data_IF_737080579538
#
_entry.id   IF_737080579538
#
_cell.length_a   1.000
_cell.length_b   1.000
_cell.length_c   1.000
_cell.angle_alpha   90.00
_cell.angle_beta   90.00
_cell.angle_gamma   90.00
#
_symmetry.space_group_name_H-M   'P 1'
#
loop_
_entity.id
_entity.type
_entity.pdbx_description
1 polymer ?
#
# COMPACT_ATOMS: atom_id res chain seq x y z
N UNK A 1 -33.62 -5.90 -2.99
CA UNK A 1 -32.33 -6.58 -2.87
C UNK A 1 -31.84 -7.41 -1.76
N UNK A 2 -31.76 -8.28 -1.30
CA UNK A 2 -31.02 -8.75 0.02
C UNK A 2 -29.85 -8.12 0.74
N UNK A 3 -29.36 -8.52 1.66
CA UNK A 3 -27.78 -7.98 2.22
C UNK A 3 -27.02 -8.69 1.67
N UNK A 4 -26.86 -10.07 1.45
CA UNK A 4 -26.13 -10.86 1.12
C UNK A 4 -25.71 -10.67 -0.67
N UNK A 5 -26.97 -9.88 -1.56
CA UNK A 5 -26.74 -10.00 -2.78
C UNK A 5 -25.85 -8.40 -2.29
N UNK A 6 -26.14 -7.02 -1.45
CA UNK A 6 -25.49 -6.03 -1.63
C UNK A 6 -23.89 -6.39 -1.26
N UNK A 7 -23.64 -7.15 -0.04
CA UNK A 7 -22.51 -7.68 -0.16
C UNK A 7 -21.66 -8.00 -1.06
N UNK A 8 -22.45 -8.98 -2.01
CA UNK A 8 -21.42 -9.54 -3.46
C UNK A 8 -20.87 -8.12 -4.27
N UNK A 9 -22.51 -7.22 -4.45
CA UNK A 9 -21.86 -6.21 -5.25
C UNK A 9 -21.16 -4.82 -4.70
N UNK A 10 -20.87 -5.14 -3.08
CA UNK A 10 -20.29 -3.75 -2.51
C UNK A 10 -18.67 -4.45 -2.27
N UNK A 11 -19.14 -5.52 -2.16
CA UNK A 11 -17.70 -6.24 -1.78
C UNK A 11 -16.61 -6.37 -2.88
N UNK A 12 -17.05 -7.04 -3.98
CA UNK A 12 -16.37 -6.25 -5.73
C UNK A 12 -16.07 -5.20 -5.70
N UNK A 13 -17.12 -4.13 -5.51
CA UNK A 13 -16.64 -2.91 -5.73
C UNK A 13 -15.37 -2.26 -5.11
N UNK A 14 -15.76 -2.36 -3.83
CA UNK A 14 -14.40 -2.06 -3.47
C UNK A 14 -12.71 -3.10 -3.35
N UNK A 15 -13.03 -4.02 -4.34
CA UNK A 15 -11.57 -4.71 -5.19
C UNK A 15 -10.19 -4.01 -4.77
N UNK A 16 -10.57 -2.73 -5.77
CA UNK A 16 -9.55 -1.68 -6.56
C UNK A 16 -8.72 -0.90 -4.99
N UNK A 17 -9.08 -1.01 -4.00
CA UNK A 17 -8.58 -0.78 -2.86
C UNK A 17 -7.11 -1.54 -2.44
N UNK A 18 -6.14 -1.50 -2.77
CA UNK A 18 -4.75 -2.59 -2.69
C UNK A 18 -4.72 -2.39 -0.53
N UNK A 19 -4.10 -3.97 -0.30
CA UNK A 19 -3.68 -4.07 0.81
C UNK A 19 -2.64 -4.50 0.54
N UNK A 20 -1.35 -4.12 -0.43
CA UNK A 20 -0.26 -4.60 -1.02
C UNK A 20 0.08 -5.38 -1.97
N UNK A 21 1.17 -5.26 -2.41
CA UNK A 21 1.64 -6.13 -3.44
C UNK A 21 0.92 -7.91 -3.74
N UNK A 22 1.24 -8.13 -2.31
CA UNK A 22 0.31 -9.77 -2.11
C UNK A 22 -1.16 -9.45 -1.45
N UNK A 23 -1.77 -9.09 -1.57
CA UNK A 23 -3.52 -8.93 -0.98
C UNK A 23 -3.96 -10.22 -1.70
N UNK A 24 -3.84 -11.28 -0.96
CA UNK A 24 -4.85 -12.68 -0.54
C UNK A 24 -6.43 -11.92 -0.18
N UNK A 25 -7.02 -12.22 -1.40
CA UNK A 25 -8.47 -12.33 -1.36
C UNK A 25 -8.85 -14.43 -0.76
N UNK A 26 -9.58 -13.84 0.29
CA UNK A 26 -10.18 -15.17 0.36
C UNK A 26 -11.11 -15.39 -0.13
N UNK A 27 -10.83 -16.56 -1.11
CA UNK A 27 -12.08 -17.17 -1.39
C UNK A 27 -13.25 -18.18 -0.28
N UNK A 28 -14.21 -17.11 0.22
CA UNK A 28 -15.22 -17.71 1.23
C UNK A 28 -16.16 -18.50 0.52
N UNK A 29 -16.54 -19.62 0.40
CA UNK A 29 -17.05 -20.65 0.57
C UNK A 29 -18.70 -19.74 0.19
N UNK A 30 -19.65 -20.09 -0.49
CA UNK A 30 -21.10 -19.86 -0.20
C UNK A 30 -20.62 -18.09 -1.30
N UNK A 31 -19.33 -17.50 -2.13
CA UNK A 31 -19.22 -16.43 -2.94
C UNK A 31 -19.60 -15.20 -1.92
N UNK A 32 -19.59 -15.00 -0.58
CA UNK A 32 -19.36 -14.01 0.01
C UNK A 32 -17.44 -13.20 -0.49
N UNK A 33 -17.56 -12.51 -1.60
CA UNK A 33 -16.65 -11.06 -1.94
C UNK A 33 -16.48 -10.19 -0.67
N UNK A 34 -15.02 -9.65 -0.44
CA UNK A 34 -15.09 -8.74 0.49
C UNK A 34 -14.16 -8.97 2.01
N UNK A 35 -13.95 -10.00 1.79
CA UNK A 35 -12.60 -10.83 2.84
C UNK A 35 -11.63 -10.68 2.57
N UNK A 36 -10.64 -10.17 3.08
CA UNK A 36 -8.97 -10.54 2.49
C UNK A 36 -7.80 -10.80 3.88
N UNK A 37 -7.22 -11.17 3.57
CA UNK A 37 -6.19 -11.45 4.89
C UNK A 37 -5.17 -10.20 4.45
N UNK A 38 -5.09 -9.57 5.68
CA UNK A 38 -4.44 -8.56 5.66
C UNK A 38 -3.04 -9.37 6.70
N UNK A 39 -1.81 -9.10 6.02
CA UNK A 39 -0.34 -9.14 7.22
C UNK A 39 0.12 -8.18 7.73
N UNK A 40 0.07 -8.47 9.05
CA UNK A 40 0.70 -7.19 9.73
C UNK A 40 2.10 -8.35 10.51
N UNK A 41 3.32 -7.97 10.96
CA UNK A 41 4.29 -8.04 11.35
C UNK A 41 4.65 -9.89 11.49
N UNK A 42 3.99 -10.12 12.43
CA UNK A 42 3.65 -11.62 12.77
C UNK A 42 2.37 -12.41 12.91
N UNK A 43 1.83 -11.83 12.14
CA UNK A 43 0.21 -12.19 12.59
C UNK A 43 -0.59 -12.13 11.24
N UNK A 44 -1.58 -12.93 10.61
CA UNK A 44 -2.38 -12.40 9.69
C UNK A 44 -4.07 -11.82 10.42
N UNK A 45 -4.43 -11.01 9.35
CA UNK A 45 -5.62 -10.25 10.77
C UNK A 45 -6.68 -10.89 9.16
N UNK A 46 -8.07 -11.49 9.19
CA UNK A 46 -9.07 -11.47 8.48
C UNK A 46 -9.99 -10.06 8.75
N UNK A 47 -10.03 -9.51 7.56
CA UNK A 47 -10.45 -8.10 7.20
C UNK A 47 -11.71 -8.30 6.35
N UNK A 48 -13.02 -7.85 6.98
CA UNK A 48 -14.12 -7.57 5.90
C UNK A 48 -14.09 -6.27 5.23
N UNK A 49 -13.62 -6.16 3.81
CA UNK A 49 -13.66 -4.67 3.35
C UNK A 49 -15.15 -4.68 2.32
N UNK A 50 -15.98 -3.68 2.26
CA UNK A 50 -16.68 -3.45 1.40
C UNK A 50 -17.22 -1.82 1.27
N UNK A 51 -17.78 -1.64 0.24
CA UNK A 51 -18.37 -0.25 0.21
C UNK A 51 -19.37 -0.02 0.94
N UNK A 52 -19.80 1.49 1.61
CA UNK A 52 -21.21 1.75 1.94
C UNK A 52 -22.04 1.40 1.31
N UNK A 53 -21.75 2.42 -0.04
CA UNK A 53 -22.62 2.52 -1.26
C UNK A 53 -21.41 2.88 -2.08
N UNK A 54 -22.01 2.01 -3.66
CA UNK A 54 -21.27 1.97 -4.81
C UNK A 54 -21.49 3.32 -6.02
N UNK A 55 -22.50 3.81 -5.70
CA UNK A 55 -23.10 4.86 -5.81
C UNK A 55 -21.86 6.30 -5.89
N UNK A 56 -21.65 7.07 -6.71
CA UNK A 56 -20.75 7.88 -7.16
C UNK A 56 -20.78 9.41 -7.97
N UNK A 57 -21.10 10.17 -7.39
CA UNK A 57 -21.38 11.58 -8.32
C UNK A 57 -19.78 12.17 -8.80
N UNK A 58 -18.58 11.88 -8.53
CA UNK A 58 -17.50 11.93 -9.21
C UNK A 58 -17.20 11.45 -10.56
N UNK A 59 -16.20 11.91 -10.95
CA UNK A 59 -16.08 11.82 -12.25
C UNK A 59 -14.87 10.86 -12.95
N UNK A 60 -14.14 10.41 -11.36
CA UNK A 60 -12.64 9.92 -11.57
C UNK A 60 -12.50 8.67 -13.09
N UNK A 61 -11.65 9.19 -13.44
CA UNK A 61 -11.54 8.38 -15.26
C UNK A 61 -11.53 6.86 -14.90
N UNK A 62 -10.71 6.53 -14.30
CA UNK A 62 -10.43 5.16 -13.54
C UNK A 62 -11.19 4.11 -12.73
N UNK A 63 -12.77 5.05 -12.90
CA UNK A 63 -13.13 4.39 -11.55
C UNK A 63 -14.48 3.61 -12.05
N UNK A 64 -15.16 2.15 -11.98
CA UNK A 64 -16.37 1.92 -12.24
C UNK A 64 -17.46 2.13 -11.66
N UNK A 65 -16.88 2.97 -10.53
CA UNK A 65 -17.94 3.53 -9.31
C UNK A 65 -18.52 5.15 -9.61
N UNK A 66 -18.15 5.73 -10.23
CA UNK A 66 -17.67 7.48 -11.04
C UNK A 66 -19.34 7.36 -11.61
N UNK A 67 -19.49 8.28 -11.59
CA UNK A 67 -20.78 8.82 -12.05
C UNK A 67 -20.34 8.63 -14.03
N UNK A 68 -22.10 8.42 -14.69
CA UNK A 68 -21.79 7.53 -15.84
C UNK A 68 -21.70 6.37 -15.78
N UNK A 69 -21.26 5.69 -15.19
CA UNK A 69 -20.46 4.00 -15.25
C UNK A 69 -21.82 3.71 -14.99
N UNK A 70 -22.16 2.53 -15.48
CA UNK A 70 -23.59 1.62 -15.61
C UNK A 70 -23.52 0.57 -14.92
N UNK A 71 -22.79 0.05 -13.96
CA UNK A 71 -22.71 -0.51 -13.06
C UNK A 71 -24.02 -1.34 -12.25
N UNK A 72 -23.87 -2.36 -11.77
CA UNK A 72 -25.05 -2.53 -10.63
C UNK A 72 -24.72 -1.61 -9.29
N UNK A 73 -25.60 -1.01 -9.35
CA UNK A 73 -25.71 -0.10 -7.74
C UNK A 73 -26.42 -1.22 -6.95
N UNK A 74 -25.89 -0.58 -5.74
CA UNK A 74 -26.25 -1.25 -4.40
C UNK A 74 -25.63 -0.02 -3.35
N UNK A 75 -26.58 -0.13 -1.74
CA UNK A 75 -26.28 0.88 -0.90
C UNK A 75 -26.42 -0.16 0.33
N UNK A 76 -25.87 -0.12 1.34
CA UNK A 76 -26.41 -0.48 2.56
C UNK A 76 -27.13 1.02 3.50
N UNK A 77 -27.95 0.67 4.48
CA UNK A 77 -28.29 1.14 5.32
C UNK A 77 -27.13 0.51 6.35
N UNK A 78 -27.26 1.39 7.66
CA UNK A 78 -25.95 1.63 8.73
C UNK A 78 -26.12 0.06 9.64
N UNK A 79 -27.32 -0.07 9.54
CA UNK A 79 -27.83 -1.17 10.52
C UNK A 79 -27.39 -2.67 9.70
N UNK A 80 -27.34 -2.65 8.25
CA UNK A 80 -27.51 -3.42 7.47
C UNK A 80 -25.87 -4.56 7.55
N UNK A 81 -25.40 -3.27 7.27
CA UNK A 81 -23.61 -3.48 7.39
C UNK A 81 -22.73 -3.46 8.37
N UNK A 82 -23.38 -2.92 9.77
CA UNK A 82 -23.08 -3.88 10.90
C UNK A 82 -23.47 -5.08 11.65
N UNK A 83 -24.42 -5.15 11.21
CA UNK A 83 -25.41 -6.33 10.99
C UNK A 83 -25.32 -7.86 10.71
N UNK A 84 -24.26 -7.48 9.30
CA UNK A 84 -23.90 -8.65 8.66
C UNK A 84 -22.28 -8.70 8.89
N UNK A 85 -21.35 -7.28 9.35
CA UNK A 85 -20.14 -7.48 9.82
C UNK A 85 -20.24 -8.34 10.97
N UNK A 86 -21.27 -7.97 11.81
CA UNK A 86 -21.52 -8.59 13.41
C UNK A 86 -21.28 -10.01 13.01
N UNK A 87 -22.39 -10.93 12.20
CA UNK A 87 -22.33 -12.17 11.78
C UNK A 87 -21.04 -12.82 11.32
N UNK A 88 -20.31 -11.98 10.27
CA UNK A 88 -18.71 -12.28 9.89
C UNK A 88 -17.79 -12.29 10.97
N UNK A 89 -18.23 -11.77 11.73
CA UNK A 89 -17.13 -11.47 13.50
C UNK A 89 -17.56 -13.02 14.12
N UNK A 90 -18.53 -13.33 14.32
CA UNK A 90 -18.39 -14.53 14.79
C UNK A 90 -19.00 -16.05 14.23
N UNK A 91 -19.25 -15.95 13.43
CA UNK A 91 -19.17 -17.14 12.36
C UNK A 91 -17.85 -17.15 11.43
N UNK A 92 -17.52 -16.59 10.79
CA UNK A 92 -15.90 -16.37 10.19
C UNK A 92 -15.07 -16.00 10.33
N UNK A 93 -14.41 -15.80 12.25
CA UNK A 93 -13.19 -15.28 12.24
C UNK A 93 -12.82 -14.13 12.22
N UNK A 94 -14.04 -13.18 11.53
CA UNK A 94 -13.30 -11.83 10.92
C UNK A 94 -13.06 -10.97 12.11
N UNK A 95 -11.58 -10.59 11.79
CA UNK A 95 -10.92 -9.84 13.01
C UNK A 95 -11.25 -8.24 12.79
N UNK A 96 -11.71 -8.18 11.51
CA UNK A 96 -11.72 -6.12 11.30
C UNK A 96 -12.36 -5.96 10.49
N UNK A 97 -12.69 -4.36 10.19
CA UNK A 97 -13.57 -3.70 9.51
C UNK A 97 -13.24 -2.73 8.31
N UNK A 98 -12.42 -3.03 6.91
CA UNK A 98 -12.38 -1.87 6.55
C UNK A 98 -13.39 -1.43 5.79
N UNK A 99 -14.06 -0.19 6.00
CA UNK A 99 -15.29 0.71 5.45
C UNK A 99 -14.98 1.34 4.03
N UNK A 100 -15.57 1.70 3.26
CA UNK A 100 -15.08 3.10 2.08
C UNK A 100 -16.50 3.12 1.75
N UNK A 101 -16.64 3.96 0.90
CA UNK A 101 -17.96 4.32 0.00
C UNK A 101 -17.77 4.48 -1.56
N UNK A 102 -18.30 4.73 -2.24
CA UNK A 102 -18.50 6.43 -3.11
C UNK A 102 -19.46 7.32 -2.73
N UNK A 103 -18.98 8.47 -3.23
CA UNK A 103 -19.78 9.68 -2.90
C UNK A 103 -21.22 9.75 -3.45
N UNK A 104 -22.24 9.43 -3.17
CA UNK A 104 -23.14 10.05 -3.56
C UNK A 104 -23.88 10.94 -3.30
N UNK A 105 -23.90 11.94 -4.04
CA UNK A 105 -24.48 13.78 -3.71
C UNK A 105 -23.21 14.45 -2.98
N UNK A 106 -23.21 14.29 -1.67
CA UNK A 106 -22.67 14.92 -0.95
C UNK A 106 -21.50 13.94 -0.01
N UNK A 107 -20.27 14.02 0.01
CA UNK A 107 -19.26 13.55 1.29
C UNK A 107 -19.50 12.92 2.55
N UNK A 108 -19.98 14.55 3.18
CA UNK A 108 -20.62 14.16 4.25
C UNK A 108 -21.80 13.26 4.70
N UNK A 109 -22.70 13.38 3.91
CA UNK A 109 -23.74 12.17 4.08
C UNK A 109 -23.51 11.40 4.16
N UNK A 110 -22.34 10.82 2.84
CA UNK A 110 -21.77 9.53 2.56
C UNK A 110 -21.14 9.48 3.78
N UNK A 111 -19.94 9.80 4.52
CA UNK A 111 -19.35 9.56 5.83
C UNK A 111 -20.42 9.72 7.18
N UNK A 112 -21.19 10.20 7.13
CA UNK A 112 -21.97 10.09 8.03
C UNK A 112 -23.10 8.74 8.01
N UNK A 113 -23.50 8.11 7.23
CA UNK A 113 -23.66 6.90 7.17
C UNK A 113 -22.72 5.46 7.80
N UNK A 114 -21.37 6.35 7.38
CA UNK A 114 -20.36 5.01 7.63
C UNK A 114 -20.34 5.33 8.75
N UNK A 115 -19.80 6.53 9.58
CA UNK A 115 -19.66 6.73 10.99
C UNK A 115 -20.94 6.13 11.65
N UNK A 116 -22.11 6.32 11.45
CA UNK A 116 -23.07 5.31 11.85
C UNK A 116 -23.05 3.75 11.95
N UNK A 117 -22.43 3.71 10.51
CA UNK A 117 -22.62 1.95 10.94
C UNK A 117 -21.46 1.52 11.65
N UNK A 118 -20.08 2.04 11.69
CA UNK A 118 -19.07 1.78 13.03
C UNK A 118 -19.58 2.00 13.76
N UNK A 119 -20.17 2.75 14.71
CA UNK A 119 -21.14 3.27 15.49
C UNK A 119 -21.91 1.95 15.90
N UNK A 120 -22.58 2.00 15.21
CA UNK A 120 -23.31 0.46 15.56
C UNK A 120 -22.45 -0.51 16.19
N UNK A 121 -21.45 -1.19 15.01
CA UNK A 121 -20.76 -2.03 15.23
C UNK A 121 -20.24 -1.98 16.58
N UNK A 122 -19.60 -0.92 17.39
CA UNK A 122 -18.75 -0.61 18.27
C UNK A 122 -19.70 -0.36 19.52
N UNK A 123 -20.62 0.26 19.55
CA UNK A 123 -22.33 -0.08 20.78
C UNK A 123 -22.59 -0.97 20.58
N UNK A 124 -23.79 -1.03 19.98
CA UNK A 124 -24.56 -2.48 19.51
C UNK A 124 -23.90 -3.78 19.96
N UNK A 125 -23.13 -4.03 18.81
CA UNK A 125 -22.78 -5.44 18.72
C UNK A 125 -21.15 -5.68 19.80
N UNK A 126 -20.59 -4.72 19.97
CA UNK A 126 -19.68 -4.46 21.17
C UNK A 126 -18.42 -4.66 20.52
N UNK A 127 -17.71 -4.18 19.10
CA UNK A 127 -16.83 -5.23 18.62
C UNK A 127 -15.87 -4.05 18.67
N UNK A 128 -14.58 -4.37 19.37
CA UNK A 128 -13.50 -4.09 19.88
C UNK A 128 -12.19 -4.01 19.09
N UNK A 129 -12.46 -4.72 18.10
CA UNK A 129 -11.23 -5.26 16.48
C UNK A 129 -11.03 -3.95 16.20
N UNK A 130 -10.09 -4.53 14.88
CA UNK A 130 -9.65 -3.75 14.12
C UNK A 130 -10.86 -2.40 12.88
N UNK A 131 -10.84 -1.05 12.78
CA UNK A 131 -11.65 -0.56 11.84
C UNK A 131 -10.45 0.52 11.30
N UNK A 132 -10.58 0.22 10.37
CA UNK A 132 -10.00 0.88 9.04
C UNK A 132 -11.02 1.93 8.35
N UNK A 133 -11.10 3.10 8.64
CA UNK A 133 -11.86 4.05 7.84
C UNK A 133 -11.04 4.46 6.64
N UNK A 134 -12.38 4.70 5.34
CA UNK A 134 -11.78 5.38 4.47
C UNK A 134 -12.21 6.54 4.22
N UNK A 135 -11.59 7.58 4.71
CA UNK A 135 -12.16 9.08 4.83
C UNK A 135 -12.51 9.59 3.28
N UNK A 136 -13.37 10.33 2.55
CA UNK A 136 -14.11 10.40 1.63
C UNK A 136 -13.18 11.78 1.41
N UNK A 137 -13.02 11.96 -0.17
CA UNK A 137 -12.30 13.36 -0.41
C UNK A 137 -13.60 14.14 -0.30
N UNK A 138 -13.16 16.00 -0.02
CA UNK A 138 -14.59 16.54 0.58
C UNK A 138 -15.19 16.63 2.05
N UNK A 139 -15.08 15.14 2.57
CA UNK A 139 -15.41 15.56 4.08
C UNK A 139 -15.07 16.44 4.77
N UNK A 140 -16.25 17.06 5.66
CA UNK A 140 -15.74 18.25 6.64
C UNK A 140 -14.83 17.61 8.20
N UNK A 141 -14.27 18.36 8.54
CA UNK A 141 -12.95 18.45 9.73
C UNK A 141 -14.01 17.38 10.59
N UNK A 142 -14.98 18.06 11.33
CA UNK A 142 -15.74 17.36 11.81
C UNK A 142 -16.13 15.75 11.84
N UNK A 143 -16.50 15.62 10.71
CA UNK A 143 -16.50 13.79 10.34
C UNK A 143 -15.53 13.44 10.74
N UNK A 144 -13.98 13.86 9.50
CA UNK A 144 -13.07 12.91 10.02
C UNK A 144 -12.67 12.92 11.35
N UNK A 145 -12.77 14.01 12.32
CA UNK A 145 -12.46 13.62 13.36
C UNK A 145 -13.31 12.64 14.46
N UNK A 146 -14.97 12.63 14.38
CA UNK A 146 -15.38 11.91 14.64
C UNK A 146 -15.22 10.68 14.27
N UNK A 147 -14.84 10.46 12.85
CA UNK A 147 -14.35 9.04 12.12
C UNK A 147 -13.24 8.40 12.99
N UNK A 148 -12.55 9.50 13.66
CA UNK A 148 -10.92 9.02 14.15
C UNK A 148 -11.14 8.28 15.30
N UNK A 149 -12.07 9.00 16.30
CA UNK A 149 -12.64 8.06 17.39
C UNK A 149 -13.23 6.90 17.33
N UNK A 150 -13.62 6.35 16.47
CA UNK A 150 -14.06 4.84 16.13
C UNK A 150 -13.30 4.10 15.39
N UNK A 151 -12.29 4.54 14.98
CA UNK A 151 -11.37 3.84 14.31
C UNK A 151 -9.96 3.53 14.47
N UNK A 152 -9.22 2.41 14.18
CA UNK A 152 -7.86 2.21 14.22
C UNK A 152 -6.52 3.19 13.52
N UNK A 153 -7.24 2.88 12.42
CA UNK A 153 -6.61 3.74 10.96
C UNK A 153 -7.42 4.04 10.34
N UNK A 154 -6.75 5.21 9.28
CA UNK A 154 -8.16 6.30 8.66
C UNK A 154 -7.14 6.10 7.38
N UNK A 155 -7.46 6.42 6.03
CA UNK A 155 -6.92 6.55 4.85
C UNK A 155 -7.69 7.34 4.00
N UNK A 156 -6.90 8.21 3.30
CA UNK A 156 -7.59 9.37 1.72
C UNK A 156 -6.53 8.70 0.92
N UNK A 157 -7.17 7.96 -0.09
CA UNK A 157 -6.65 7.69 -1.54
C UNK A 157 -5.91 8.82 -1.77
N UNK A 158 -4.44 9.42 -2.37
CA UNK A 158 -4.14 10.67 -2.83
C UNK A 158 -4.11 10.21 -4.65
N UNK A 159 -4.32 9.15 -4.83
CA UNK A 159 -4.70 8.71 -5.91
C UNK A 159 -3.52 9.16 -7.45
N UNK A 160 -2.71 10.19 -7.24
CA UNK A 160 -1.95 11.05 -8.30
C UNK A 160 -0.56 11.87 -7.99
N UNK A 161 0.60 11.51 -7.96
CA UNK A 161 1.59 12.37 -7.27
C UNK A 161 1.27 13.49 -7.28
N UNK A 162 0.72 14.09 -8.08
CA UNK A 162 0.76 15.84 -8.05
C UNK A 162 -0.79 16.32 -8.65
N UNK A 163 -1.12 17.87 -8.39
CA UNK A 163 -2.28 18.06 -9.13
C UNK A 163 -2.76 18.12 -10.50
N UNK A 164 -2.01 18.30 -11.39
CA UNK A 164 -2.12 18.03 -12.85
C UNK A 164 -2.47 16.54 -13.06
N UNK A 165 -1.62 15.73 -12.56
CA UNK A 165 -1.80 14.36 -13.19
C UNK A 165 -3.47 13.86 -12.35
N UNK A 166 -3.87 14.82 -11.41
CA UNK A 166 -5.21 14.48 -10.45
C UNK A 166 -6.21 15.12 -11.56
N UNK A 167 -5.76 16.07 -12.08
CA UNK A 167 -7.13 16.52 -12.87
C UNK A 167 -7.17 15.94 -13.98
N UNK A 168 -6.15 15.51 -14.55
CA UNK A 168 -6.35 14.15 -15.69
C UNK A 168 -6.72 13.15 -15.39
N UNK A 169 -6.89 13.10 -13.92
CA UNK A 169 -7.65 11.10 -13.66
C UNK A 169 -9.37 11.97 -12.83
N UNK A 170 -9.70 12.72 -12.63
CA UNK A 170 -10.66 13.32 -12.41
C UNK A 170 -11.02 14.76 -12.40
N UNK A 171 -11.63 15.73 -13.19
CA UNK A 171 -12.21 17.30 -12.76
C UNK A 171 -12.29 17.59 -11.99
N UNK A 172 -13.50 16.99 -11.03
CA UNK A 172 -13.73 17.71 -9.89
C UNK A 172 -13.81 17.97 -8.53
N UNK A 173 -12.26 16.78 -8.64
CA UNK A 173 -11.54 17.03 -7.09
C UNK A 173 -10.31 17.86 -7.14
N UNK A 174 -11.11 18.99 -6.38
CA UNK A 174 -9.56 19.45 -5.56
C UNK A 174 -8.43 19.15 -5.41
N UNK A 175 -7.50 18.80 -5.49
CA UNK A 175 -6.10 17.97 -5.11
C UNK A 175 -5.67 18.43 -3.36
N UNK A 176 -5.52 19.58 -3.54
CA UNK A 176 -5.17 20.25 -2.20
C UNK A 176 -6.31 20.60 -1.28
N UNK A 177 -6.97 20.56 -1.77
CA UNK A 177 -8.38 21.17 -0.73
C UNK A 177 -8.68 19.31 -0.34
N UNK A 178 -9.33 18.59 -1.23
CA UNK A 178 -10.26 17.18 -0.78
C UNK A 178 -9.48 16.41 -0.47
N UNK A 179 -8.34 16.73 -0.81
CA UNK A 179 -7.19 15.08 -0.54
C UNK A 179 -6.55 15.74 0.57
N UNK A 180 -5.49 16.42 0.01
CA UNK A 180 -4.09 16.95 1.02
C UNK A 180 -4.41 17.33 2.21
N UNK A 181 -5.70 18.29 2.12
CA UNK A 181 -6.00 19.26 3.35
C UNK A 181 -6.64 17.73 4.38
N UNK A 182 -7.48 16.63 3.67
CA UNK A 182 -7.65 15.45 4.93
C UNK A 182 -6.82 15.05 5.49
N UNK A 183 -6.00 14.26 4.99
CA UNK A 183 -4.52 13.72 4.66
C UNK A 183 -3.64 14.33 6.54
N UNK A 184 -3.55 15.99 6.30
CA UNK A 184 -2.85 16.45 7.30
C UNK A 184 -4.36 17.04 8.48
N UNK A 185 -5.69 16.82 8.31
CA UNK A 185 -6.50 16.59 9.20
C UNK A 185 -6.10 15.40 10.23
N UNK A 186 -6.02 13.98 9.52
CA UNK A 186 -5.89 12.85 9.55
C UNK A 186 -4.24 12.64 10.73
N UNK A 187 -3.47 13.07 10.08
CA UNK A 187 -2.66 13.19 10.64
C UNK A 187 -2.00 13.51 12.23
N UNK A 188 -3.02 14.86 12.21
CA UNK A 188 -2.86 15.61 13.72
C UNK A 188 -3.78 15.27 14.64
N UNK A 189 -4.64 13.69 14.60
CA UNK A 189 -5.50 13.79 14.94
C UNK A 189 -4.74 12.12 15.71
N UNK A 190 -3.42 12.02 15.96
CA UNK A 190 -2.78 10.50 16.35
C UNK A 190 -3.44 9.42 16.46
N UNK A 191 -3.64 8.69 15.19
CA UNK A 191 -4.16 7.90 15.42
C UNK A 191 -3.05 6.58 15.96
N UNK A 192 -3.08 5.83 16.40
CA UNK A 192 -2.47 4.19 17.24
C UNK A 192 -2.09 3.45 15.65
N UNK A 193 -3.10 3.60 14.76
CA UNK A 193 -2.97 2.88 13.91
C UNK A 193 -2.21 3.65 12.60
N UNK A 194 -1.48 5.00 12.99
CA UNK A 194 -1.67 5.58 11.92
C UNK A 194 -3.19 6.13 10.25
N UNK A 195 -1.84 6.80 8.97
CA UNK A 195 -2.69 7.23 8.20
C UNK A 195 -1.99 6.22 6.92
N UNK A 196 -2.71 5.42 6.44
CA UNK A 196 -2.26 5.55 4.82
C UNK A 196 -2.90 6.27 3.90
N UNK A 197 -2.62 5.93 2.32
CA UNK A 197 -2.50 6.26 1.26
C UNK A 197 -2.50 5.32 0.05
N UNK A 198 -3.08 5.59 -1.02
CA UNK A 198 -3.17 5.05 -2.12
C UNK A 198 -2.75 5.80 -3.57
N UNK A 199 -1.59 5.44 -4.34
CA UNK A 199 -1.88 5.98 -5.75
C UNK A 199 -1.99 5.06 -6.89
N UNK A 200 -2.43 5.49 -8.08
CA UNK A 200 -2.62 5.05 -8.90
C UNK A 200 -1.47 4.80 -10.04
N UNK A 201 -0.45 3.89 -10.35
CA UNK A 201 0.12 3.93 -10.96
C UNK A 201 -0.14 3.79 -13.00
N UNK A 202 0.07 4.82 -13.33
CA UNK A 202 -0.01 4.89 -15.07
C UNK A 202 0.93 5.57 -15.70
N UNK A 203 1.08 5.61 -17.05
CA UNK A 203 1.74 6.15 -18.01
C UNK A 203 1.86 8.03 -17.89
N UNK A 204 0.94 8.13 -17.29
CA UNK A 204 0.91 10.12 -17.06
C UNK A 204 1.71 10.33 -16.33
N UNK A 205 2.16 8.95 -14.70
CA UNK A 205 3.53 9.98 -13.96
C UNK A 205 4.47 9.21 -14.32
N UNK A 206 6.32 9.84 -13.79
CA UNK A 206 7.02 8.89 -13.50
C UNK A 206 7.20 8.35 -12.37
N UNK A 207 8.24 7.23 -12.29
CA UNK A 207 8.83 6.78 -10.95
C UNK A 207 9.37 7.47 -9.97
N UNK A 208 9.83 8.93 -10.69
CA UNK A 208 10.11 9.59 -9.82
C UNK A 208 9.36 10.43 -9.13
N UNK A 209 8.16 11.04 -9.27
CA UNK A 209 7.40 11.65 -9.37
C UNK A 209 6.35 11.03 -8.13
N UNK A 210 6.07 9.49 -8.52
CA UNK A 210 5.63 9.00 -7.63
C UNK A 210 6.22 8.88 -6.46
N UNK A 211 7.64 8.47 -6.02
CA UNK A 211 8.33 8.38 -4.88
C UNK A 211 8.84 9.85 -4.33
N UNK A 212 9.06 10.80 -4.85
CA UNK A 212 9.22 12.29 -4.18
C UNK A 212 7.89 12.64 -3.67
N UNK A 213 6.30 11.85 -4.17
CA UNK A 213 5.45 12.22 -2.97
C UNK A 213 5.67 10.99 -2.31
N UNK A 214 5.79 10.18 -2.26
CA UNK A 214 5.77 9.20 -1.17
C UNK A 214 6.53 9.15 0.05
N UNK A 215 7.74 10.07 -0.48
CA UNK A 215 9.26 10.84 0.46
C UNK A 215 8.54 11.77 1.46
N UNK A 216 7.26 12.59 0.49
CA UNK A 216 7.09 13.63 1.19
C UNK A 216 6.03 13.47 2.39
N UNK A 217 4.71 12.16 1.90
CA UNK A 217 4.06 11.84 2.72
C UNK A 217 4.57 11.64 3.76
N UNK A 218 5.19 10.56 3.50
CA UNK A 218 6.57 9.80 5.00
C UNK A 218 7.13 11.00 5.96
N UNK A 219 7.63 11.91 5.37
CA UNK A 219 8.16 12.92 5.96
C UNK A 219 7.41 14.21 7.05
N UNK A 220 6.37 14.56 6.02
CA UNK A 220 5.26 15.35 6.66
C UNK A 220 3.89 15.37 7.31
N UNK A 221 3.57 14.13 6.85
CA UNK A 221 2.16 13.43 7.04
C UNK A 221 1.85 12.18 8.62
N UNK A 222 3.81 11.95 8.37
CA UNK A 222 3.87 10.57 9.46
C UNK A 222 3.17 9.31 9.00
N UNK A 223 2.79 9.39 7.29
CA UNK A 223 1.86 8.13 6.85
C UNK A 223 2.44 6.65 7.38
N UNK A 224 1.60 6.37 7.99
CA UNK A 224 2.77 4.43 7.71
C UNK A 224 2.70 3.23 6.55
N UNK A 225 1.80 3.98 5.44
CA UNK A 225 2.29 3.24 4.10
C UNK A 225 1.50 4.03 3.36
N UNK A 226 2.65 3.98 2.41
CA UNK A 226 1.83 4.47 0.69
C UNK A 226 1.31 3.15 0.18
N UNK A 227 0.29 2.96 -0.61
CA UNK A 227 -0.11 1.80 -1.51
C UNK A 227 0.12 2.02 -3.21
N UNK A 228 0.74 1.27 -3.78
CA UNK A 228 1.07 1.42 -5.27
C UNK A 228 0.34 0.50 -5.97
N UNK A 229 -0.45 1.29 -6.80
CA UNK A 229 -2.58 0.33 -7.72
C UNK A 229 -1.49 0.20 -9.45
N UNK A 230 -1.12 -0.58 -9.68
CA UNK A 230 -0.74 -1.00 -11.17
C UNK A 230 -1.52 -0.39 -11.57
N UNK A 231 -2.38 0.76 -12.90
CA UNK A 231 -3.36 0.85 -13.50
C UNK A 231 -3.78 -0.33 -14.37
N UNK A 232 -5.28 -0.48 -14.17
CA UNK A 232 -5.89 -1.59 -14.93
C UNK A 232 -6.65 -0.77 -15.84
N UNK A 233 -7.42 -0.92 -17.28
CA UNK A 233 -8.62 -0.54 -17.87
C UNK A 233 -9.65 -1.36 -17.17
N UNK A 234 -10.38 -0.44 -16.84
CA UNK A 234 -12.10 -1.25 -16.66
C UNK A 234 -13.06 -1.09 -17.51
N UNK A 235 -13.54 -1.86 -18.00
CA UNK A 235 -14.91 -2.17 -18.93
C UNK A 235 -15.74 -0.49 -18.98
N UNK A 236 -16.48 0.08 -19.39
CA UNK A 236 -17.66 1.24 -19.06
C UNK A 236 -16.71 2.41 -18.06
N UNK A 237 -15.78 2.49 -18.50
CA UNK A 237 -15.02 3.62 -17.51
C UNK A 237 -14.48 4.51 -18.88
N UNK A 238 -13.84 5.84 -18.95
CA UNK A 238 -13.41 6.66 -19.96
C UNK A 238 -11.55 6.22 -20.32
N UNK A 239 -11.13 5.65 -19.08
CA UNK A 239 -9.78 5.15 -19.72
C UNK A 239 -10.01 3.44 -20.18
N UNK A 240 -11.18 2.99 -20.65
CA UNK A 240 -10.94 1.21 -20.27
C UNK A 240 -10.06 0.75 -22.12
N UNK A 241 -9.69 2.03 -22.66
CA UNK A 241 -8.62 1.60 -23.61
C UNK A 241 -7.71 1.89 -23.91
N UNK A 242 -6.76 2.12 -22.48
CA UNK A 242 -5.65 2.84 -21.89
C UNK A 242 -5.20 1.44 -21.59
N UNK A 243 -3.66 1.39 -21.30
CA UNK A 243 -2.74 0.51 -21.73
C UNK A 243 -2.59 0.09 -20.33
N UNK A 244 -2.66 -0.99 -19.74
CA UNK A 244 -2.88 -1.72 -18.07
C UNK A 244 -0.80 -1.46 -17.67
N UNK A 245 -0.52 -0.45 -16.62
CA UNK A 245 0.57 -0.81 -16.61
C UNK A 245 0.72 -1.99 -15.80
N UNK A 246 2.39 -2.16 -16.16
CA UNK A 246 2.97 -3.52 -15.26
C UNK A 246 2.84 -3.68 -13.93
N UNK A 247 2.81 -5.09 -13.66
CA UNK A 247 2.99 -5.20 -12.22
C UNK A 247 4.57 -5.01 -11.80
N UNK A 248 5.57 -5.46 -12.68
CA UNK A 248 6.83 -5.45 -12.75
C UNK A 248 6.87 -4.00 -12.10
N UNK A 249 6.41 -2.86 -12.30
CA UNK A 249 6.56 -1.46 -12.20
C UNK A 249 6.28 -1.00 -10.61
N UNK A 250 5.10 -1.76 -10.58
CA UNK A 250 4.41 -1.86 -9.50
C UNK A 250 5.22 -2.30 -8.20
N UNK A 251 5.84 -3.29 -8.41
CA UNK A 251 6.64 -4.18 -7.69
C UNK A 251 7.85 -3.46 -7.77
N UNK A 252 8.61 -2.61 -8.41
CA UNK A 252 9.63 -1.89 -7.90
C UNK A 252 9.75 -0.75 -7.90
N UNK A 253 8.48 0.09 -7.35
CA UNK A 253 8.08 1.46 -6.20
C UNK A 253 7.89 0.54 -5.34
N UNK A 254 7.49 -0.73 -4.97
CA UNK A 254 7.40 -1.23 -3.64
C UNK A 254 8.45 -1.65 -3.04
N UNK A 255 9.58 -2.21 -3.97
CA UNK A 255 11.09 -2.47 -3.60
C UNK A 255 12.01 -0.78 -3.16
N UNK A 256 11.47 0.19 -3.88
CA UNK A 256 12.20 1.27 -3.57
C UNK A 256 11.45 1.75 -2.13
N UNK A 257 10.03 2.08 -1.66
CA UNK A 257 9.59 2.44 -0.67
C UNK A 257 10.29 1.95 0.06
N UNK A 258 10.19 0.01 0.10
CA UNK A 258 11.15 -0.73 1.31
C UNK A 258 12.71 -0.29 1.59
N UNK A 259 13.00 0.33 0.20
CA UNK A 259 14.36 0.63 0.86
C UNK A 259 14.37 2.09 1.68
N UNK A 260 13.95 3.27 1.18
CA UNK A 260 13.64 4.09 1.86
C UNK A 260 13.24 4.10 3.10
N UNK A 261 11.77 3.31 3.41
CA UNK A 261 11.56 3.32 4.73
C UNK A 261 12.22 2.39 5.90
N UNK A 262 12.79 1.49 5.11
CA UNK A 262 13.10 0.30 6.50
C UNK A 262 14.64 0.05 6.07
N UNK A 263 15.48 0.32 5.19
CA UNK A 263 17.10 0.50 4.58
C UNK A 263 17.54 2.09 4.72
N UNK A 264 17.04 2.88 5.16
CA UNK A 264 17.14 4.08 5.09
C UNK A 264 18.14 4.65 4.01
N UNK A 265 17.62 4.07 2.94
CA UNK A 265 17.96 5.04 1.66
C UNK A 265 17.26 6.55 1.66
N UNK A 266 18.16 7.18 0.70
CA UNK A 266 17.66 8.38 0.68
C UNK A 266 16.85 8.64 -0.67
N UNK A 267 16.22 9.37 -0.72
CA UNK A 267 15.57 9.37 -2.31
C UNK A 267 16.27 10.14 -3.07
N UNK A 268 17.46 10.54 -3.30
CA UNK A 268 18.41 11.24 -4.15
C UNK A 268 19.53 9.95 -4.63
N UNK A 269 19.07 9.53 -3.61
CA UNK A 269 20.25 7.34 -4.24
C UNK A 269 19.47 7.27 -5.47
N UNK A 270 17.97 6.77 -4.76
CA UNK A 270 17.09 6.23 -6.19
C UNK A 270 17.27 6.91 -7.64
N UNK A 271 17.23 8.33 -7.27
CA UNK A 271 17.55 8.86 -8.46
C UNK A 271 18.83 8.66 -9.82
N UNK A 272 19.94 8.19 -8.72
CA UNK A 272 21.02 8.02 -9.44
C UNK A 272 21.01 7.16 -10.02
N UNK A 273 19.83 5.88 -10.17
CA UNK A 273 19.84 4.70 -10.99
C UNK A 273 17.99 4.74 -11.88
N UNK A 274 18.16 6.25 -11.75
CA UNK A 274 16.94 6.33 -12.68
C UNK A 274 17.09 6.88 -13.87
N UNK A 275 16.52 6.58 -15.31
CA UNK A 275 16.83 6.83 -16.77
C UNK A 275 15.54 7.31 -16.89
N UNK A 276 15.24 8.80 -17.66
CA UNK A 276 14.22 9.37 -17.66
C UNK A 276 13.01 9.48 -16.46
N UNK A 277 13.84 9.67 -15.50
CA UNK A 277 12.92 9.46 -13.93
C UNK A 277 12.01 8.08 -14.01
N UNK A 278 12.03 7.29 -14.29
CA UNK A 278 11.45 5.43 -14.80
C UNK A 278 12.76 4.47 -13.61
N UNK A 279 12.12 4.01 -12.73
CA UNK A 279 13.29 2.54 -12.40
C UNK A 279 13.55 1.50 -12.95
N UNK A 280 14.53 1.26 -12.98
CA UNK A 280 15.12 0.20 -13.66
C UNK A 280 14.78 -1.01 -13.60
N UNK A 281 14.49 -1.87 -14.77
CA UNK A 281 13.70 -3.35 -14.50
C UNK A 281 14.46 -4.07 -13.91
N UNK A 282 15.53 -4.11 -13.54
CA UNK A 282 16.46 -4.44 -12.38
C UNK A 282 15.72 -4.34 -11.07
N UNK A 283 16.18 -5.45 -10.03
CA UNK A 283 15.65 -5.02 -8.30
C UNK A 283 16.33 -3.56 -8.14
N UNK A 284 15.60 -2.67 -7.60
CA UNK A 284 16.22 -1.17 -7.26
C UNK A 284 18.08 -1.44 -6.45
N UNK A 285 17.78 -2.49 -5.26
CA UNK A 285 18.68 -2.58 -4.77
C UNK A 285 20.07 -3.03 -5.14
N UNK A 286 19.96 -4.04 -6.18
CA UNK A 286 20.99 -4.52 -7.18
C UNK A 286 21.51 -3.56 -7.73
N UNK A 287 20.64 -2.51 -8.46
CA UNK A 287 20.74 -1.72 -9.61
C UNK A 287 22.26 -0.43 -8.67
N UNK A 288 21.48 0.03 -7.40
CA UNK A 288 21.70 0.51 -6.60
C UNK A 288 23.30 -0.06 -5.84
N UNK A 289 23.40 -1.33 -5.79
CA UNK A 289 24.97 -1.77 -5.33
C UNK A 289 25.56 -1.75 -6.78
N UNK A 290 25.16 -1.83 -7.47
CA UNK A 290 26.31 -1.92 -9.05
C UNK A 290 26.62 -0.45 -9.00
N UNK A 291 26.07 0.40 -9.01
CA UNK A 291 26.32 2.06 -8.97
C UNK A 291 27.08 2.86 -7.55
N UNK A 292 26.84 1.75 -6.73
CA UNK A 292 27.88 2.29 -5.58
C UNK A 292 29.31 1.55 -5.05
N UNK A 293 28.97 0.18 -5.79
CA UNK A 293 29.90 -0.68 -4.88
C UNK A 293 31.10 -0.71 -5.98
N UNK A 294 32.40 -0.10 -5.93
CA UNK A 294 34.06 -0.49 -6.99
C UNK A 294 34.02 -1.59 -6.40
N UNK A 295 34.18 -2.24 -5.79
CA UNK A 295 34.94 -3.63 -5.27
C UNK A 295 34.20 -4.16 -3.90
N UNK A 296 34.61 -5.41 -3.60
CA UNK A 296 33.49 -6.04 -2.77
C UNK A 296 33.99 -5.54 -1.16
N UNK A 297 32.61 -4.95 -0.70
CA UNK A 297 33.00 -5.09 0.87
C UNK A 297 33.54 -6.53 1.34
N UNK A 298 34.16 -6.51 2.68
CA UNK A 298 34.37 -7.30 3.46
C UNK A 298 33.37 -7.21 4.62
N UNK A 299 32.74 -8.32 5.06
CA UNK A 299 31.43 -8.27 5.72
C UNK A 299 31.74 -8.24 7.50
N UNK A 300 33.02 -8.36 7.62
CA UNK A 300 33.79 -8.49 9.05
C UNK A 300 33.95 -7.17 9.40
N UNK A 301 34.36 -6.25 8.36
CA UNK A 301 34.92 -4.79 8.48
C UNK A 301 33.68 -3.70 8.56
N UNK A 302 32.53 -3.87 7.95
CA UNK A 302 31.64 -3.27 7.09
C UNK A 302 30.89 -2.66 8.34
N UNK A 303 30.55 -1.47 8.13
CA UNK A 303 29.10 -1.14 9.43
C UNK A 303 27.98 -1.36 8.62
N UNK A 304 26.82 -1.31 9.75
CA UNK A 304 25.65 -1.38 9.40
C UNK A 304 25.17 -0.76 8.37
N UNK A 305 25.56 0.38 8.34
CA UNK A 305 25.12 1.30 7.41
C UNK A 305 25.21 0.34 5.46
N UNK A 306 26.59 -0.16 5.56
CA UNK A 306 27.35 -0.64 4.47
C UNK A 306 26.98 -2.27 4.50
N UNK A 307 26.39 -2.70 4.86
CA UNK A 307 25.64 -4.26 5.18
C UNK A 307 24.47 -4.18 4.92
N UNK A 308 23.48 -3.53 5.21
CA UNK A 308 22.44 -3.79 4.66
C UNK A 308 22.02 -2.61 2.89
N UNK A 309 23.11 -2.12 2.08
CA UNK A 309 23.39 -1.80 0.86
C UNK A 309 23.54 -3.28 0.18
N UNK A 310 24.35 -4.12 1.03
CA UNK A 310 24.63 -5.58 -0.53
C UNK A 310 23.07 -5.88 -0.42
N UNK A 311 23.07 -6.43 -2.04
CA UNK A 311 21.51 -7.26 -2.39
C UNK A 311 21.98 -8.75 -1.61
N UNK A 312 20.94 -9.05 -1.29
CA UNK A 312 20.95 -10.50 0.13
C UNK A 312 20.80 -10.03 1.44
N UNK A 313 21.45 -9.11 1.78
CA UNK A 313 21.79 -8.60 3.25
C UNK A 313 20.67 -7.43 3.46
N UNK A 314 19.34 -8.19 4.65
CA UNK A 314 19.06 -7.46 5.32
C UNK A 314 18.72 -6.69 6.57
N UNK A 315 18.18 -5.76 6.84
CA UNK A 315 18.51 -5.07 8.38
C UNK A 315 18.90 -6.07 9.44
N UNK A 316 17.65 -7.55 9.41
CA UNK A 316 17.95 -8.27 10.24
C UNK A 316 19.43 -9.27 10.42
N UNK A 317 19.77 -9.35 9.04
CA UNK A 317 20.98 -10.32 8.84
C UNK A 317 21.81 -8.98 9.42
N UNK A 318 22.03 -8.07 8.48
CA UNK A 318 22.89 -7.23 9.25
C UNK A 318 23.24 -6.96 10.25
N UNK A 319 22.33 -6.79 11.43
CA UNK A 319 22.83 -6.42 13.07
C UNK A 319 23.12 -8.19 13.62
N UNK A 320 22.76 -8.87 12.67
CA UNK A 320 23.27 -10.28 13.23
C UNK A 320 25.06 -10.58 13.23
N UNK A 321 24.98 -10.31 11.64
CA UNK A 321 26.52 -10.37 11.33
C UNK A 321 27.24 -9.78 12.44
N UNK A 322 26.95 -8.50 13.11
CA UNK A 322 27.92 -7.70 13.35
C UNK A 322 28.04 -8.14 15.10
N UNK A 323 26.27 -8.85 15.40
CA UNK A 323 26.42 -9.24 16.78
C UNK A 323 27.09 -10.38 17.25
N UNK A 324 27.37 -11.13 15.87
CA UNK A 324 28.15 -12.50 15.99
C UNK A 324 29.49 -12.31 16.11
N UNK A 325 29.69 -10.69 15.50
CA UNK A 325 31.37 -10.74 15.06
C UNK A 325 31.91 -10.93 14.26
N UNK A 326 31.00 -11.04 13.10
CA UNK A 326 31.36 -11.38 11.78
C UNK A 326 30.68 -12.57 11.08
N UNK A 327 31.65 -13.38 9.92
CA UNK A 327 31.12 -14.69 9.06
C UNK A 327 32.57 -15.18 9.15
N UNK A 328 32.67 -16.52 9.02
CA UNK A 328 33.64 -16.84 8.61
C UNK A 328 33.82 -17.77 7.45
N UNK A 329 32.61 -17.95 6.63
CA UNK A 329 32.44 -18.94 5.38
C UNK A 329 31.08 -18.20 5.06
N UNK A 330 30.83 -18.36 3.61
CA UNK A 330 29.54 -17.70 2.94
C UNK A 330 28.23 -18.58 3.62
N UNK A 331 28.68 -20.42 3.84
CA UNK A 331 27.47 -20.80 4.59
C UNK A 331 26.76 -20.57 5.86
N UNK A 332 27.70 -19.99 6.55
CA UNK A 332 27.00 -18.89 7.91
C UNK A 332 26.04 -17.84 7.42
N UNK A 333 27.24 -17.40 6.45
CA UNK A 333 26.03 -15.91 6.05
C UNK A 333 24.47 -16.67 5.45
N UNK A 334 24.32 -17.33 5.02
CA UNK A 334 23.02 -18.42 4.42
C UNK A 334 22.28 -18.97 5.80
N UNK A 335 22.96 -19.03 6.69
CA UNK A 335 21.90 -19.56 7.77
C UNK A 335 21.88 -18.39 8.93
N UNK A 336 22.59 -17.56 8.76
CA UNK A 336 22.18 -16.21 9.18
C UNK A 336 20.94 -15.22 8.58
N UNK A 337 20.32 -15.64 7.35
CA UNK A 337 18.95 -15.52 6.44
C UNK A 337 19.80 -14.64 5.16
N UNK A 338 20.99 -14.26 4.95
CA UNK A 338 21.66 -13.78 4.06
C UNK A 338 21.21 -14.39 2.74
N UNK A 339 21.15 -13.65 1.66
CA UNK A 339 20.58 -14.57 0.42
C UNK A 339 22.24 -14.44 -0.57
N UNK A 340 23.08 -14.97 -0.31
CA UNK A 340 24.66 -15.75 -0.75
C UNK A 340 24.92 -14.97 -1.79
N UNK A 341 23.83 -16.03 -3.04
CA UNK A 341 23.52 -15.72 -3.97
C UNK A 341 23.90 -14.25 -4.87
N UNK A 342 22.78 -13.78 -4.19
CA UNK A 342 22.76 -12.03 -4.42
C UNK A 342 23.47 -11.56 -3.88
N UNK A 343 24.55 -11.69 -2.09
CA UNK A 343 25.50 -10.87 -1.94
C UNK A 343 26.64 -10.97 -3.05
N UNK A 344 27.43 -11.99 -2.86
CA UNK A 344 28.09 -12.85 -3.25
C UNK A 344 29.04 -11.64 -4.29
N UNK A 345 28.65 -11.15 -5.79
CA UNK A 345 29.42 -10.32 -6.37
C UNK A 345 29.56 -8.83 -5.45
N UNK A 346 29.32 -8.78 -4.63
CA UNK A 346 29.33 -7.54 -3.57
C UNK A 346 30.53 -7.51 -2.10
N UNK A 347 30.59 -9.01 -1.93
CA UNK A 347 31.24 -9.32 -0.52
C UNK A 347 32.30 -10.36 -0.76
N UNK A 348 33.50 -9.91 0.73
CA UNK A 348 34.57 -10.88 0.60
C UNK A 348 34.57 -10.95 2.22
N UNK A 349 34.98 -11.91 2.43
CA UNK A 349 35.12 -12.25 3.95
C UNK A 349 36.50 -12.54 4.53
N UNK A 350 37.28 -11.71 5.22
CA UNK A 350 38.53 -11.71 5.26
C UNK A 350 39.47 -12.12 4.23
N UNK A 351 39.18 -10.61 3.24
CA UNK A 351 39.80 -10.78 1.81
C UNK A 351 39.80 -11.63 1.33
N UNK A 352 39.06 -12.68 1.17
CA UNK A 352 38.67 -14.01 0.65
C UNK A 352 37.42 -13.75 -0.62
N UNK A 353 37.51 -13.47 -1.84
CA UNK A 353 36.01 -13.57 -2.71
C UNK A 353 35.99 -15.07 -2.71
N UNK A 354 34.74 -15.14 -2.89
CA UNK A 354 34.15 -16.80 -3.73
C UNK A 354 34.15 -16.55 -4.93
N UNK A 355 35.20 -17.48 -5.43
CA UNK A 355 35.29 -17.59 -7.43
C UNK A 355 34.03 -18.01 -8.05
N UNK A 356 33.70 -17.25 -8.74
CA UNK A 356 32.55 -17.88 -9.58
C UNK A 356 32.83 -18.42 -10.90
N UNK A 357 31.88 -19.41 -11.07
CA UNK A 357 32.66 -20.66 -12.52
C UNK A 357 32.62 -19.67 -13.83
N UNK A 358 32.11 -18.35 -13.60
CA UNK A 358 32.07 -17.39 -14.83
C UNK A 358 33.42 -16.62 -14.97
N UNK A 359 34.53 -16.67 -13.55
CA UNK A 359 35.38 -15.77 -13.47
C UNK A 359 36.67 -16.75 -14.38
N UNK A 360 36.13 -17.45 -14.76
CA UNK A 360 36.98 -18.60 -15.31
C UNK A 360 37.48 -18.69 -17.00
N UNK A 361 36.46 -18.05 -17.45
CA UNK A 361 36.02 -17.86 -19.03
C UNK A 361 36.86 -16.87 -19.44
N UNK A 362 37.48 -16.14 -18.85
CA UNK A 362 38.69 -14.77 -19.41
C UNK A 362 39.85 -14.95 -18.86
N UNK A 363 40.60 -16.35 -19.88
CA UNK A 363 41.73 -16.38 -20.29
C UNK A 363 42.47 -16.66 -21.43
#
# INVERSE_FOLDING_TARGET
MNTLEKARILGDAGRYDSCGPKACEVKVENGLGGIYHAKAEHKTCRIFKTLMDNSCSFDCRYCSNAAGCSKNKASYEPEEVAGLFDYLVKNLAVEGLFLSSGVSGNPDKATEKMIEAVKIARTKYRFRGYVHFKVLPGTSYELVKQASELSNRMSVNIEAPNSSIMQELSGCKDYSIDILRRQRWISKLGLGGGQSTQMIINDMSTDKDVLKMSDWEYEKLDLRRVYYAAFRPVKGTPLENEKATPLTRQNRLYNSDFLMRDYGYKLKELYEIMDEGMLPREDPKLALAKATFDRPLDLNEASYEELIRVPGIGPKTAKTIILNGGVKKYEELHKLGGWVKRARPFIEINGKRQSMLGDFDVA
#
